data_IF_661278352956
#
_entry.id   IF_661278352956
#
_cell.length_a   1.000
_cell.length_b   1.000
_cell.length_c   1.000
_cell.angle_alpha   90.00
_cell.angle_beta   90.00
_cell.angle_gamma   90.00
#
_symmetry.space_group_name_H-M   'P 1'
#
loop_
_entity.id
_entity.type
_entity.pdbx_description
1 polymer ?
#
# COMPACT_ATOMS: atom_id res chain seq x y z
N UNK A 1 -13.46 -7.75 12.42
CA UNK A 1 -12.25 -7.22 12.52
C UNK A 1 -11.92 -5.83 12.09
N UNK A 2 -11.56 -5.98 10.44
CA UNK A 2 -11.37 -5.01 9.52
C UNK A 2 -12.47 -4.09 9.69
N UNK A 3 -13.60 -4.22 9.84
CA UNK A 3 -14.62 -3.05 10.22
C UNK A 3 -14.62 -2.22 11.58
N UNK A 4 -13.78 -2.76 12.87
CA UNK A 4 -13.90 -1.96 14.02
C UNK A 4 -13.04 -2.45 15.02
N UNK A 5 -11.63 -2.60 14.50
CA UNK A 5 -10.07 -2.94 15.22
C UNK A 5 -10.07 -1.22 15.45
N UNK A 6 -9.73 -1.27 17.00
CA UNK A 6 -9.56 0.00 17.37
C UNK A 6 -7.62 0.40 17.13
N UNK A 7 -6.98 -1.00 16.36
CA UNK A 7 -6.07 -0.19 16.39
C UNK A 7 -5.78 -1.09 14.61
N UNK A 8 -4.58 -0.89 14.17
CA UNK A 8 -3.87 -1.45 12.96
C UNK A 8 -4.20 -2.99 12.17
N UNK A 9 -4.52 -3.51 11.46
CA UNK A 9 -4.23 -4.65 11.23
C UNK A 9 -3.38 -4.99 10.09
N UNK A 10 -2.79 -5.94 10.19
CA UNK A 10 -1.94 -7.00 9.09
C UNK A 10 -2.97 -8.07 8.66
N UNK A 11 -2.86 -7.99 7.27
CA UNK A 11 -3.03 -9.38 6.51
C UNK A 11 -2.09 -10.04 5.78
N UNK A 12 -1.53 -10.82 6.29
CA UNK A 12 0.00 -11.81 5.96
C UNK A 12 -1.18 -13.25 4.68
N UNK A 13 -0.52 -13.09 3.66
CA UNK A 13 -1.00 -14.08 2.41
C UNK A 13 0.55 -14.62 2.74
N UNK A 14 0.79 -15.37 3.31
CA UNK A 14 1.86 -16.52 3.41
C UNK A 14 2.27 -17.10 2.55
N UNK A 15 3.51 -17.24 1.71
CA UNK A 15 4.13 -18.57 0.44
C UNK A 15 5.15 -18.76 1.00
N UNK A 16 5.39 -18.93 2.50
CA UNK A 16 6.75 -19.94 3.05
C UNK A 16 7.54 -18.98 3.51
N UNK A 17 6.98 -17.58 3.55
CA UNK A 17 7.98 -16.39 4.23
C UNK A 17 8.06 -16.97 6.41
N UNK A 18 9.32 -16.99 6.41
CA UNK A 18 9.69 -17.64 7.74
C UNK A 18 9.97 -19.04 7.75
N UNK A 19 9.80 -20.03 6.95
CA UNK A 19 10.31 -20.76 6.48
C UNK A 19 12.28 -21.31 7.42
N UNK A 20 12.03 -22.39 8.17
CA UNK A 20 13.41 -22.67 8.45
C UNK A 20 14.40 -22.70 7.55
N UNK A 21 14.24 -23.19 6.25
CA UNK A 21 15.25 -23.23 4.92
C UNK A 21 15.72 -22.05 4.57
N UNK A 22 14.98 -20.57 4.57
CA UNK A 22 15.35 -19.89 4.37
C UNK A 22 15.63 -19.10 5.22
N UNK A 23 15.24 -18.84 6.74
CA UNK A 23 16.06 -18.55 8.34
C UNK A 23 16.91 -18.66 8.56
N UNK A 24 18.61 -18.91 7.61
CA UNK A 24 19.37 -18.64 8.40
C UNK A 24 19.86 -17.38 9.17
N UNK A 25 20.51 -17.24 10.03
CA UNK A 25 20.61 -16.23 10.85
C UNK A 25 21.47 -14.85 10.32
N UNK A 26 22.20 -15.81 9.33
CA UNK A 26 22.72 -15.13 7.91
C UNK A 26 22.26 -14.82 7.13
N UNK A 27 21.23 -15.04 6.48
CA UNK A 27 20.20 -14.77 5.19
C UNK A 27 19.41 -13.42 5.27
N UNK A 28 19.61 -12.70 4.40
CA UNK A 28 19.08 -11.04 3.89
C UNK A 28 17.91 -11.75 3.80
N UNK A 29 16.68 -10.78 3.94
CA UNK A 29 15.34 -10.53 3.22
C UNK A 29 15.39 -9.16 3.13
N UNK A 30 15.11 -9.37 1.72
CA UNK A 30 15.04 -8.62 0.43
C UNK A 30 13.04 -8.26 0.74
N UNK A 31 12.84 -6.96 1.32
CA UNK A 31 11.89 -6.36 1.27
C UNK A 31 11.31 -5.54 0.62
N UNK A 32 10.14 -5.34 0.14
CA UNK A 32 9.52 -4.15 -0.49
C UNK A 32 8.33 -3.71 0.01
N UNK A 33 8.27 -2.32 0.39
CA UNK A 33 7.00 -1.29 -0.02
C UNK A 33 6.57 -0.92 -0.65
N UNK A 34 5.56 -1.15 -1.54
CA UNK A 34 4.46 0.10 -2.26
C UNK A 34 4.02 1.05 -1.60
N UNK A 35 4.13 2.79 -1.88
CA UNK A 35 3.46 3.72 -1.66
C UNK A 35 2.83 4.39 -2.69
N UNK A 36 1.39 4.18 -2.49
CA UNK A 36 0.81 4.72 -3.84
C UNK A 36 0.31 6.40 -3.05
N UNK A 37 -0.45 6.49 -1.63
CA UNK A 37 -0.60 7.26 -1.00
C UNK A 37 -1.81 6.92 0.15
N UNK A 38 -2.26 7.50 0.71
CA UNK A 38 -3.79 7.52 1.70
C UNK A 38 -2.92 6.93 3.24
N UNK A 39 -4.13 6.86 3.71
CA UNK A 39 -4.04 6.45 5.35
C UNK A 39 -3.29 5.18 5.56
N UNK A 40 -3.87 3.99 4.57
CA UNK A 40 -3.32 2.77 4.96
C UNK A 40 -1.91 2.78 4.59
N UNK A 41 -1.47 3.43 3.32
CA UNK A 41 -0.07 3.43 2.86
C UNK A 41 0.83 4.08 3.67
N UNK A 42 0.52 5.24 4.54
CA UNK A 42 1.20 5.75 5.63
C UNK A 42 1.55 4.50 6.55
N UNK A 43 0.49 4.19 6.73
CA UNK A 43 0.72 3.24 8.23
C UNK A 43 1.49 2.22 7.62
N UNK A 44 1.99 1.58 6.68
CA UNK A 44 2.44 0.70 6.17
C UNK A 44 4.01 1.26 5.98
N UNK A 45 4.04 2.48 5.61
CA UNK A 45 5.23 3.33 5.58
C UNK A 45 5.73 3.04 7.15
N UNK A 46 5.01 3.83 7.89
CA UNK A 46 5.48 3.47 9.45
C UNK A 46 5.60 2.09 9.68
N UNK A 47 5.14 1.39 9.61
CA UNK A 47 5.53 -0.25 9.85
C UNK A 47 6.95 -0.72 8.88
N UNK A 48 7.15 -0.38 7.90
CA UNK A 48 8.33 -0.51 7.00
C UNK A 48 9.84 -0.15 8.13
N UNK A 49 8.99 1.29 8.26
CA UNK A 49 10.37 1.88 8.96
C UNK A 49 10.89 0.98 10.44
N UNK A 50 10.19 0.82 10.51
CA UNK A 50 10.29 -0.19 12.11
C UNK A 50 10.53 -1.83 11.79
N UNK A 51 10.32 -2.23 10.71
CA UNK A 51 11.20 -3.33 9.91
C UNK A 51 12.25 -3.25 9.69
N UNK A 52 12.95 -2.34 9.19
CA UNK A 52 14.02 -1.59 8.54
C UNK A 52 15.49 -1.66 9.28
N UNK A 53 14.88 -1.50 10.29
CA UNK A 53 16.19 -1.41 11.92
C UNK A 53 16.46 -2.52 12.40
N UNK A 54 16.23 -3.86 11.63
CA UNK A 54 16.63 -5.47 11.77
C UNK A 54 18.08 -5.48 10.62
N UNK A 55 19.22 -5.81 11.54
CA UNK A 55 20.06 -6.17 10.43
C UNK A 55 20.19 -6.91 9.62
N UNK A 56 19.38 -8.17 9.45
CA UNK A 56 19.24 -9.02 8.37
C UNK A 56 18.05 -8.24 7.12
N UNK A 57 17.93 -7.04 7.04
CA UNK A 57 16.45 -6.87 6.56
C UNK A 57 17.43 -5.34 5.23
N UNK A 58 16.65 -5.96 3.94
CA UNK A 58 17.12 -4.78 2.90
C UNK A 58 15.83 -4.65 2.14
N UNK A 59 15.50 -3.36 2.94
CA UNK A 59 13.83 -2.76 2.31
C UNK A 59 14.49 -1.71 0.84
N UNK A 60 13.57 -1.62 0.26
CA UNK A 60 13.21 -1.29 -0.80
C UNK A 60 11.50 -0.09 -0.70
N UNK A 61 11.93 1.27 -0.75
CA UNK A 61 10.63 2.03 -0.81
C UNK A 61 10.04 2.24 -2.06
N UNK A 62 9.30 1.68 -2.53
CA UNK A 62 8.92 2.00 -4.39
C UNK A 62 7.47 2.84 -4.36
N UNK A 63 7.70 4.18 -4.92
CA UNK A 63 7.08 5.29 -4.28
C UNK A 63 6.24 5.11 -5.94
N UNK A 64 4.54 4.80 -6.19
CA UNK A 64 4.02 4.84 -7.63
C UNK A 64 3.29 6.85 -7.65
N UNK A 65 3.79 7.40 -8.63
CA UNK A 65 3.00 8.91 -8.90
C UNK A 65 2.63 8.92 -10.31
N UNK A 66 1.22 9.41 -10.25
CA UNK A 66 0.52 9.55 -11.43
C UNK A 66 1.89 10.58 -12.60
N UNK A 67 1.87 9.91 -13.65
CA UNK A 67 2.31 10.96 -14.95
C UNK A 67 1.43 11.67 -15.30
N UNK A 68 1.44 12.71 -15.08
CA UNK A 68 0.56 13.68 -15.07
C UNK A 68 1.12 14.28 -16.83
N UNK A 69 2.17 13.88 -17.44
CA UNK A 69 2.71 13.76 -18.79
C UNK A 69 2.36 13.51 -19.45
N UNK A 70 1.08 12.18 -19.22
CA UNK A 70 0.48 11.00 -20.23
C UNK A 70 -0.87 11.58 -20.95
N UNK A 71 -0.65 11.59 -21.96
CA UNK A 71 -1.93 12.14 -22.88
C UNK A 71 -3.18 10.53 -22.67
N UNK A 72 -2.65 9.18 -21.67
CA UNK A 72 -4.09 8.62 -21.16
C UNK A 72 -4.13 8.55 -19.87
N UNK A 73 -3.33 9.87 -19.03
CA UNK A 73 -3.88 9.91 -17.62
C UNK A 73 -5.10 9.97 -17.52
N UNK A 74 -6.37 9.89 -16.77
CA UNK A 74 -7.52 10.21 -17.18
C UNK A 74 -7.57 11.54 -15.26
N UNK A 75 -7.84 12.42 -15.87
CA UNK A 75 -7.77 13.79 -15.28
C UNK A 75 -8.46 13.93 -14.26
N UNK A 76 -9.14 13.19 -13.69
CA UNK A 76 -10.20 13.01 -12.75
C UNK A 76 -10.44 11.62 -12.39
N UNK A 77 -10.88 10.94 -11.34
CA UNK A 77 -11.53 9.94 -11.14
C UNK A 77 -12.76 10.63 -10.59
N UNK A 78 -13.95 9.97 -10.40
CA UNK A 78 -15.37 10.52 -9.99
C UNK A 78 -15.26 10.26 -8.18
N UNK A 79 -14.74 11.25 -7.38
CA UNK A 79 -14.45 10.81 -6.24
C UNK A 79 -15.78 11.82 -5.42
N UNK A 80 -16.38 10.65 -4.19
CA UNK A 80 -17.28 11.58 -3.17
C UNK A 80 -16.34 12.65 -2.34
N UNK A 81 -15.34 12.84 -2.05
CA UNK A 81 -14.54 13.71 -1.87
C UNK A 81 -14.31 14.73 -2.41
N UNK A 82 -13.92 15.89 -1.96
CA UNK A 82 -13.95 17.56 -2.29
C UNK A 82 -12.53 17.37 -2.84
N UNK A 83 -12.14 18.19 -3.63
CA UNK A 83 -10.74 18.71 -4.16
C UNK A 83 -9.96 19.31 -2.89
N UNK A 84 -10.67 19.81 -2.24
CA UNK A 84 -9.50 20.31 -0.84
C UNK A 84 -9.23 18.98 0.05
N UNK A 85 -10.10 18.38 0.31
CA UNK A 85 -10.34 17.03 1.06
C UNK A 85 -8.54 16.24 -0.03
N UNK A 86 -9.00 15.96 -1.46
CA UNK A 86 -7.86 15.30 -1.95
C UNK A 86 -6.78 16.08 -1.85
N UNK A 87 -6.72 17.32 -2.31
CA UNK A 87 -5.32 18.00 -1.65
C UNK A 87 -4.38 17.93 -0.29
N UNK A 88 -5.31 18.24 0.16
CA UNK A 88 -4.90 17.95 1.98
C UNK A 88 -4.68 16.55 2.29
N UNK A 89 -5.08 15.60 1.71
CA UNK A 89 -4.75 13.91 1.71
C UNK A 89 -3.50 13.83 0.92
N UNK A 90 -3.25 14.36 -0.08
CA UNK A 90 -1.84 14.23 -1.23
C UNK A 90 -0.26 15.03 0.20
N UNK A 91 -0.97 16.50 0.71
CA UNK A 91 0.14 16.75 0.99
C UNK A 91 0.24 16.09 3.03
N UNK A 92 -0.61 15.36 3.23
CA UNK A 92 -0.17 15.00 4.61
C UNK A 92 0.63 13.31 3.86
N UNK A 93 0.06 12.71 2.61
CA UNK A 93 1.10 11.54 2.23
C UNK A 93 2.62 12.06 1.73
N UNK A 94 2.85 13.22 1.29
CA UNK A 94 3.71 14.13 0.91
C UNK A 94 4.77 14.12 2.01
N UNK A 95 3.87 14.93 3.03
CA UNK A 95 4.63 15.45 4.58
C UNK A 95 5.33 13.52 5.40
N UNK A 96 4.57 12.86 5.43
CA UNK A 96 4.86 11.39 5.89
C UNK A 96 5.68 10.86 5.35
N UNK A 97 5.69 10.90 4.08
CA UNK A 97 7.11 9.51 3.19
C UNK A 97 8.37 10.95 3.34
N UNK A 98 8.16 12.32 2.93
CA UNK A 98 9.41 12.98 3.45
C UNK A 98 9.85 12.87 4.81
N UNK A 99 9.32 12.88 5.91
CA UNK A 99 9.85 12.04 7.18
C UNK A 99 10.54 11.10 7.09
N UNK A 100 9.67 9.81 6.02
CA UNK A 100 10.67 8.82 6.02
C UNK A 100 12.00 8.52 5.24
N UNK A 101 12.11 9.82 4.30
CA UNK A 101 12.44 9.74 3.46
C UNK A 101 14.10 10.50 4.75
N UNK A 102 14.09 11.17 4.87
CA UNK A 102 14.91 11.62 5.87
C UNK A 102 15.53 10.99 6.54
N UNK A 103 14.90 10.24 7.30
CA UNK A 103 15.16 9.19 8.41
C UNK A 103 15.98 7.56 7.87
N UNK A 104 15.10 7.12 7.22
CA UNK A 104 15.77 6.42 6.59
C UNK A 104 16.52 5.85 4.96
N UNK A 105 15.96 6.98 4.01
CA UNK A 105 16.58 6.88 2.79
C UNK A 105 17.66 7.65 2.30
N UNK A 106 17.69 8.48 3.11
CA UNK A 106 18.83 9.64 2.92
C UNK A 106 20.19 9.04 3.79
N UNK A 107 20.37 8.33 4.60
CA UNK A 107 21.07 7.46 5.55
C UNK A 107 21.66 6.29 4.54
N UNK A 108 21.15 6.28 3.61
CA UNK A 108 21.34 4.79 2.94
C UNK A 108 20.76 3.53 3.53
N UNK A 109 19.85 3.66 4.47
CA UNK A 109 19.46 2.78 4.95
C UNK A 109 18.21 1.86 4.44
N UNK A 110 17.39 2.48 3.60
CA UNK A 110 16.67 2.14 2.70
C UNK A 110 16.68 1.91 1.40
N UNK A 111 16.86 1.46 0.53
CA UNK A 111 16.47 1.78 -1.01
C UNK A 111 14.91 2.45 -1.20
N UNK A 112 14.97 3.84 -2.37
CA UNK A 112 14.09 4.36 -2.68
C UNK A 112 14.11 4.18 -4.55
N UNK A 113 12.94 4.11 -4.78
CA UNK A 113 13.00 3.78 -6.42
C UNK A 113 11.40 4.47 -6.75
N UNK A 114 11.66 5.65 -7.54
CA UNK A 114 9.85 6.04 -7.94
C UNK A 114 9.54 5.48 -9.42
N UNK A 115 8.18 5.54 -9.29
CA UNK A 115 7.80 4.64 -10.77
C UNK A 115 7.00 5.93 -10.95
N UNK A 116 6.73 6.49 -12.26
CA UNK A 116 5.48 7.16 -12.99
C UNK A 116 4.58 6.41 -13.11
N UNK A 117 3.72 6.58 -13.45
CA UNK A 117 2.46 5.60 -13.87
C UNK A 117 1.43 6.36 -14.98
N UNK A 118 0.82 6.17 -15.89
CA UNK A 118 -0.03 6.52 -16.60
C UNK A 118 -1.63 6.28 -15.99
N UNK A 119 -1.71 4.91 -15.47
CA UNK A 119 -3.23 4.15 -15.51
C UNK A 119 -3.17 3.03 -14.70
N UNK A 120 -3.59 2.22 -14.02
CA UNK A 120 -4.36 1.26 -13.61
C UNK A 120 -3.26 0.10 -14.35
N UNK A 121 -3.23 -0.05 -15.76
CA UNK A 121 -3.13 -0.73 -16.48
C UNK A 121 -1.26 -1.04 -16.34
N UNK A 122 -0.97 0.27 -16.44
CA UNK A 122 0.51 0.03 -15.95
C UNK A 122 1.45 -0.21 -14.66
N UNK A 123 0.49 0.09 -13.31
CA UNK A 123 -0.06 -0.02 -12.02
C UNK A 123 0.04 -1.86 -12.27
N UNK A 124 -0.43 -2.43 -13.04
CA UNK A 124 -0.59 -4.09 -12.88
C UNK A 124 0.60 -4.52 -13.07
N UNK A 125 1.14 -4.13 -14.32
CA UNK A 125 2.34 -4.58 -15.05
C UNK A 125 3.11 -4.36 -14.17
N UNK A 126 3.48 -3.10 -13.38
CA UNK A 126 4.19 -2.96 -12.90
C UNK A 126 4.38 -3.72 -11.78
N UNK A 127 3.34 -4.21 -11.17
CA UNK A 127 3.13 -4.92 -9.65
C UNK A 127 3.86 -6.59 -10.44
N UNK A 128 3.55 -7.13 -11.38
CA UNK A 128 3.59 -8.09 -11.77
C UNK A 128 4.71 -8.15 -11.84
N UNK A 129 5.53 -7.16 -11.97
CA UNK A 129 7.02 -7.83 -12.58
C UNK A 129 7.97 -7.80 -11.37
N UNK A 130 7.58 -7.62 -9.94
CA UNK A 130 7.99 -7.56 -8.73
C UNK A 130 7.58 -8.86 -7.86
N UNK A 131 7.32 -9.66 -8.35
CA UNK A 131 6.99 -10.94 -8.35
C UNK A 131 8.59 -11.43 -8.29
N UNK A 132 8.95 -12.44 -7.29
CA UNK A 132 10.14 -12.98 -7.01
C UNK A 132 11.38 -12.19 -6.86
N UNK A 133 11.60 -11.28 -7.19
CA UNK A 133 12.76 -9.88 -6.52
C UNK A 133 12.76 -9.97 -5.06
N UNK A 134 11.30 -10.10 -4.23
CA UNK A 134 11.29 -9.66 -3.12
C UNK A 134 10.83 -10.72 -1.95
N UNK A 135 11.12 -10.98 -1.00
CA UNK A 135 10.83 -12.25 0.06
C UNK A 135 9.47 -11.62 0.62
N UNK A 136 9.08 -10.25 0.90
CA UNK A 136 8.01 -10.04 1.31
C UNK A 136 7.73 -8.47 0.66
N UNK A 137 6.38 -8.65 0.26
CA UNK A 137 5.72 -6.78 0.18
C UNK A 137 5.09 -6.82 1.20
N UNK A 138 5.15 -5.36 1.32
CA UNK A 138 4.17 -4.67 1.96
C UNK A 138 3.61 -3.62 1.56
N UNK A 139 2.16 -3.14 1.43
CA UNK A 139 0.91 -2.68 1.15
C UNK A 139 0.06 -2.51 1.55
N UNK A 140 -0.29 -0.67 1.57
CA UNK A 140 -1.24 -0.77 2.24
C UNK A 140 -2.77 -1.36 1.42
N UNK A 141 -3.67 -1.57 2.25
CA UNK A 141 -5.04 -2.20 2.12
C UNK A 141 -5.67 -1.50 0.97
N UNK A 142 -5.63 0.44 0.80
CA UNK A 142 -6.30 1.38 0.24
C UNK A 142 -7.27 1.21 0.07
N UNK A 143 -7.85 2.28 0.93
CA UNK A 143 -8.84 2.38 1.33
C UNK A 143 -10.04 2.77 0.09
N UNK A 144 -11.48 3.42 0.53
CA UNK A 144 -12.84 3.35 -0.33
C UNK A 144 -12.35 4.30 -1.54
N UNK A 145 -11.23 4.60 -1.92
CA UNK A 145 -11.24 5.75 -3.02
C UNK A 145 -10.29 5.32 -3.76
N UNK A 146 -10.28 5.60 -5.29
CA UNK A 146 -9.57 4.38 -5.97
C UNK A 146 -8.74 5.75 -6.48
N UNK A 147 -7.52 5.70 -6.57
CA UNK A 147 -6.89 6.91 -6.84
C UNK A 147 -6.39 6.15 -9.08
N UNK A 148 -6.25 7.14 -9.67
CA UNK A 148 -6.08 7.36 -11.32
C UNK A 148 -4.75 5.66 -11.41
N UNK A 149 -4.42 5.51 -10.56
CA UNK A 149 -3.66 4.29 -10.35
C UNK A 149 -4.26 2.74 -9.92
N UNK A 150 -4.99 2.83 -9.33
CA UNK A 150 -5.83 1.26 -8.91
C UNK A 150 -7.16 2.11 -9.68
N UNK A 151 -7.75 2.76 -10.35
CA UNK A 151 -9.69 2.93 -10.37
C UNK A 151 -9.11 1.48 -11.98
N UNK A 152 -10.05 0.54 -11.68
CA UNK A 152 -10.49 -0.53 -12.42
C UNK A 152 -9.63 -1.80 -11.88
N UNK A 153 -8.62 -1.48 -11.30
CA UNK A 153 -7.78 -2.87 -10.49
C UNK A 153 -9.20 -3.42 -9.67
N UNK A 154 -10.16 -3.04 -9.50
CA UNK A 154 -10.89 -3.56 -8.46
C UNK A 154 -11.95 -4.05 -9.38
N UNK A 155 -12.66 -3.82 -10.62
CA UNK A 155 -13.21 -4.62 -11.55
C UNK A 155 -13.30 -6.06 -10.74
N UNK A 156 -12.19 -6.72 -11.27
CA UNK A 156 -11.88 -7.89 -11.17
C UNK A 156 -11.68 -8.69 -9.60
N UNK A 157 -11.74 -8.02 -8.64
CA UNK A 157 -11.17 -8.14 -7.68
C UNK A 157 -11.69 -9.59 -7.14
N UNK A 158 -11.14 -10.52 -6.61
CA UNK A 158 -11.17 -11.84 -5.77
C UNK A 158 -11.95 -11.93 -4.76
N UNK A 159 -10.63 -10.96 -3.98
CA UNK A 159 -10.72 -10.77 -2.31
C UNK A 159 -10.67 -9.43 -2.23
N UNK A 160 -11.58 -8.68 -1.87
CA UNK A 160 -12.23 -7.20 -1.71
C UNK A 160 -11.67 -6.71 -0.72
N UNK A 161 -11.32 -7.60 0.46
CA UNK A 161 -11.07 -7.29 2.03
C UNK A 161 -8.63 -6.81 1.65
N UNK A 162 -8.27 -7.72 0.63
CA UNK A 162 -7.28 -7.00 0.57
C UNK A 162 -6.60 -5.68 -0.03
N UNK A 163 -7.91 -5.25 -0.55
CA UNK A 163 -7.94 -4.23 -1.57
C UNK A 163 -6.80 -4.11 -2.86
N UNK A 164 -7.27 -3.34 -3.65
CA UNK A 164 -6.66 -3.54 -5.66
C UNK A 164 -5.43 -4.07 -5.41
N UNK A 165 -4.60 -3.25 -5.20
CA UNK A 165 -3.17 -3.61 -4.60
C UNK A 165 -2.70 -5.46 -4.20
N UNK A 166 -2.98 -5.33 -2.88
CA UNK A 166 -2.99 -6.29 -2.43
C UNK A 166 -3.88 -7.81 -2.99
N UNK A 167 -5.03 -7.59 -3.42
CA UNK A 167 -5.04 -8.53 -4.36
C UNK A 167 -4.59 -9.11 -5.74
N UNK A 168 -4.10 -7.81 -6.69
CA UNK A 168 -3.49 -8.19 -7.41
C UNK A 168 -1.69 -8.66 -7.35
N UNK A 169 -1.43 -9.25 -6.24
CA UNK A 169 -0.31 -9.58 -5.58
C UNK A 169 -0.84 -10.97 -4.94
N UNK A 170 -2.01 -10.87 -4.78
CA UNK A 170 -2.49 -12.71 -3.84
C UNK A 170 -2.39 -13.79 -5.51
N UNK A 171 -2.97 -12.70 -5.86
CA UNK A 171 -3.62 -13.77 -7.02
C UNK A 171 -2.62 -14.83 -7.71
N UNK A 172 -3.44 -16.19 -7.65
CA UNK A 172 -2.30 -17.44 -8.22
C UNK A 172 -1.22 -17.22 -9.19
N UNK A 173 -1.40 -16.15 -10.47
CA UNK A 173 -0.60 -15.73 -11.12
C UNK A 173 0.83 -14.89 -10.59
N UNK A 174 0.56 -14.48 -9.14
CA UNK A 174 1.80 -13.99 -8.49
C UNK A 174 3.06 -14.67 -8.63
N UNK A 175 3.93 -14.21 -8.28
CA UNK A 175 5.27 -15.33 -7.56
C UNK A 175 4.63 -16.33 -6.70
N UNK A 176 5.02 -17.21 -6.35
CA UNK A 176 4.83 -18.23 -5.19
C UNK A 176 5.80 -18.22 -4.24
N UNK A 177 6.88 -17.30 -4.57
CA UNK A 177 8.11 -17.61 -3.35
C UNK A 177 8.01 -15.76 -2.93
N UNK A 178 6.93 -15.10 -3.05
CA UNK A 178 6.96 -13.85 -2.25
C UNK A 178 5.77 -13.78 -1.60
N UNK A 179 5.74 -13.74 -0.24
CA UNK A 179 4.52 -13.33 1.07
C UNK A 179 4.13 -11.96 0.37
N UNK A 180 2.80 -11.89 0.71
CA UNK A 180 2.05 -10.05 0.89
C UNK A 180 1.91 -9.67 2.18
N UNK A 181 1.81 -8.61 2.41
CA UNK A 181 1.70 -8.00 4.02
C UNK A 181 0.65 -6.99 3.75
N UNK A 182 -0.61 -7.26 3.57
CA UNK A 182 -1.62 -5.91 3.47
C UNK A 182 -1.94 -5.00 4.57
N UNK A 183 -1.58 -4.27 4.76
CA UNK A 183 -1.88 -3.44 6.04
C UNK A 183 -2.95 -2.46 5.98
N UNK A 184 -3.76 -2.35 7.18
CA UNK A 184 -4.71 -1.10 7.29
C UNK A 184 -4.81 -0.71 8.33
N UNK A 185 -4.91 0.82 8.29
CA UNK A 185 -4.91 1.87 9.76
C UNK A 185 -6.20 1.59 10.12
N UNK A 186 -6.46 1.92 11.09
CA UNK A 186 -7.63 1.62 12.32
C UNK A 186 -8.57 2.88 11.91
N UNK A 187 -9.84 2.18 11.93
CA UNK A 187 -10.63 3.83 11.10
C UNK A 187 -11.58 3.99 12.83
N UNK A 188 -11.50 5.31 13.47
CA UNK A 188 -12.53 5.49 14.10
C UNK A 188 -13.78 5.97 13.73
N UNK A 189 -13.95 5.82 12.76
CA UNK A 189 -15.06 6.17 11.82
C UNK A 189 -16.19 5.19 12.37
N UNK A 190 -15.69 4.05 12.94
CA UNK A 190 -16.96 2.76 12.97
C UNK A 190 -17.80 3.51 14.37
N UNK A 191 -17.63 4.29 14.99
CA UNK A 191 -18.33 5.05 16.13
C UNK A 191 -19.33 6.09 15.25
N UNK A 192 -18.76 7.13 14.00
CA UNK A 192 -20.28 7.64 13.72
C UNK A 192 -21.00 7.54 12.59
N UNK A 193 -20.68 6.13 11.93
CA UNK A 193 -21.31 5.80 10.51
C UNK A 193 -22.77 4.99 11.45
N UNK A 194 -23.13 4.87 12.69
CA UNK A 194 -23.97 4.83 13.37
C UNK A 194 -24.78 6.29 14.08
N UNK A 195 -24.24 7.33 13.74
CA UNK A 195 -25.24 8.65 13.91
C UNK A 195 -25.57 9.12 12.85
N UNK A 196 -25.16 9.25 11.45
CA UNK A 196 -26.00 9.97 10.59
C UNK A 196 -27.27 9.27 10.15
N UNK A 197 -27.69 8.17 10.36
CA UNK A 197 -29.24 7.79 10.43
C UNK A 197 -30.27 8.12 11.35
N UNK A 198 -29.82 8.65 12.49
CA UNK A 198 -30.71 8.92 13.70
C UNK A 198 -30.97 10.82 13.73
N UNK A 199 -30.89 11.67 12.75
CA UNK A 199 -31.29 12.94 12.90
C UNK A 199 -32.21 13.43 11.68
N UNK A 200 -33.01 12.38 11.39
CA UNK A 200 -33.87 12.87 10.52
C UNK A 200 -35.29 12.39 10.89
N UNK A 201 -35.78 13.21 12.15
CA UNK A 201 -36.99 13.37 12.66
C UNK A 201 -37.59 14.55 12.21
N UNK A 202 -38.54 14.21 11.07
CA UNK A 202 -39.57 15.30 11.42
C UNK A 202 -39.39 16.93 10.78
#
# INVERSE_FOLDING_TARGET
>A
LLRSAPCSIGILVDRGFGSVERISRSSICNLAIIFIGGKDDREALAFAGRVARHPGVKLTVIRFLVDKNSENAPRRVNHRATVAEQEEEMRLDDECFAEFYERYVAGGKVAYMEKHLANSSETYTNLRSLGGQYSLIIVGRGGRVNTVLTVGLNDWQQCPELGPVGDVLSGSTFSCDTSILIIQQHSIKGQLDGLSDEFSIM
#
